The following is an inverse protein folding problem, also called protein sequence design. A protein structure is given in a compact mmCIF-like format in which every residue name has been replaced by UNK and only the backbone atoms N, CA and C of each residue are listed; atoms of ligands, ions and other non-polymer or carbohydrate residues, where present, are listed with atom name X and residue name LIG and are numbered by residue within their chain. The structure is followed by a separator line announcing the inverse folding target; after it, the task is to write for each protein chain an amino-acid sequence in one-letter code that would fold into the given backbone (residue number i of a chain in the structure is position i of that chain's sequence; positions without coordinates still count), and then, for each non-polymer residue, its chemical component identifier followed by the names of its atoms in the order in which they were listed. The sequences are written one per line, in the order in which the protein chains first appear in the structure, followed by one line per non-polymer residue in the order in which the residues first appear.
data_IF_555988551090
#
_entry.id   IF_555988551090
#
_cell.length_a   1.000
_cell.length_b   1.000
_cell.length_c   1.000
_cell.angle_alpha   90.00
_cell.angle_beta   90.00
_cell.angle_gamma   90.00
#
_symmetry.space_group_name_H-M   'P 1'
#
loop_
_entity.id
_entity.type
_entity.pdbx_description
1 polymer ?
#
# COMPACT_ATOMS: atom_id res chain seq x y z
N UNK A 1 4.63 0.09 -9.89
CA UNK A 1 4.55 1.21 -9.55
C UNK A 1 5.30 2.30 -10.42
N UNK A 2 6.81 1.47 -10.38
CA UNK A 2 7.26 2.51 -11.66
C UNK A 2 7.09 2.71 -13.14
N UNK A 3 6.58 1.96 -13.86
CA UNK A 3 5.08 2.03 -15.04
C UNK A 3 4.03 2.89 -14.86
N UNK A 4 3.22 3.04 -13.70
CA UNK A 4 2.41 3.87 -13.58
C UNK A 4 2.77 5.52 -13.36
N UNK A 5 3.65 5.74 -12.27
CA UNK A 5 4.31 7.08 -11.75
C UNK A 5 5.43 7.79 -12.85
N UNK A 6 5.40 7.32 -13.93
CA UNK A 6 6.32 7.39 -15.13
C UNK A 6 5.15 8.16 -16.33
N UNK A 7 3.64 8.00 -16.36
CA UNK A 7 3.07 8.67 -16.97
C UNK A 7 2.75 10.38 -16.66
N UNK A 8 2.91 10.95 -17.47
CA UNK A 8 2.52 12.51 -17.44
C UNK A 8 0.98 12.86 -16.26
N UNK A 9 0.78 13.50 -15.70
CA UNK A 9 -0.08 13.99 -15.06
C UNK A 9 -0.04 13.15 -14.04
N UNK A 10 0.37 11.86 -13.47
CA UNK A 10 0.36 11.19 -12.36
C UNK A 10 0.34 11.83 -11.18
N UNK A 11 -1.06 11.26 -10.84
CA UNK A 11 -1.08 12.28 -8.96
C UNK A 11 -1.27 10.89 -7.99
N UNK A 12 -0.64 9.81 -7.92
CA UNK A 12 -1.01 8.94 -7.20
C UNK A 12 -2.45 8.17 -7.16
N UNK A 13 -2.82 7.71 -5.56
CA UNK A 13 -3.81 7.64 -4.89
C UNK A 13 -5.45 8.31 -4.91
N UNK A 14 -6.19 9.01 -5.75
CA UNK A 14 -7.43 9.68 -5.65
C UNK A 14 -7.98 9.71 -4.44
N UNK A 15 -7.85 8.02 -3.91
CA UNK A 15 -8.75 7.95 -2.44
C UNK A 15 -8.33 8.49 -1.50
N UNK A 16 -6.85 8.65 -1.61
CA UNK A 16 -5.72 8.87 -0.56
C UNK A 16 -5.84 10.45 -0.40
N UNK A 17 -5.78 11.04 -1.56
CA UNK A 17 -5.57 12.50 -2.02
C UNK A 17 -6.89 12.62 -1.22
N UNK A 18 -7.84 12.38 -1.72
CA UNK A 18 -9.51 12.96 -1.09
C UNK A 18 -9.44 12.43 0.49
N UNK A 19 -8.66 11.54 0.95
CA UNK A 19 -8.92 11.48 2.45
C UNK A 19 -7.96 11.83 3.54
N UNK A 20 -6.95 12.57 2.87
CA UNK A 20 -6.04 13.55 3.51
C UNK A 20 -6.68 14.86 3.43
N UNK A 21 -7.47 15.68 1.92
CA UNK A 21 -7.82 16.90 1.41
C UNK A 21 -8.66 16.81 2.67
N UNK A 22 -9.83 16.40 3.17
CA UNK A 22 -10.96 15.65 3.91
C UNK A 22 -10.58 15.65 5.49
N UNK A 23 -9.39 15.58 5.90
CA UNK A 23 -9.43 15.38 7.55
C UNK A 23 -9.62 15.69 8.39
N UNK A 24 -9.99 16.80 8.39
CA UNK A 24 -10.68 17.43 9.42
C UNK A 24 -11.91 17.78 9.11
N UNK A 25 -12.87 17.05 8.13
CA UNK A 25 -14.18 17.07 7.87
C UNK A 25 -15.01 15.45 8.77
N UNK A 26 -15.13 15.34 9.59
CA UNK A 26 -15.68 14.64 10.43
C UNK A 26 -17.15 13.76 9.76
N UNK A 27 -17.33 12.85 9.42
CA UNK A 27 -18.21 12.06 8.47
C UNK A 27 -19.11 12.63 7.17
N UNK A 28 -17.63 12.91 6.76
CA UNK A 28 -18.48 13.43 4.95
C UNK A 28 -18.25 11.98 4.35
N UNK A 29 -19.25 12.09 3.57
CA UNK A 29 -19.52 10.58 2.77
C UNK A 29 -18.30 10.13 2.11
N UNK A 30 -17.56 11.02 1.23
CA UNK A 30 -16.45 10.81 0.85
C UNK A 30 -15.06 9.96 1.23
N UNK A 31 -14.72 10.59 2.70
CA UNK A 31 -14.17 9.63 3.59
C UNK A 31 -14.40 8.52 4.09
N UNK A 32 -15.64 8.31 3.64
CA UNK A 32 -16.16 6.78 4.25
C UNK A 32 -15.90 5.77 3.23
N UNK A 33 -16.63 6.68 1.71
CA UNK A 33 -16.18 5.48 0.46
C UNK A 33 -14.50 5.14 0.07
N UNK A 34 -13.76 6.28 0.62
CA UNK A 34 -12.12 6.51 0.60
C UNK A 34 -11.89 5.15 1.51
N UNK A 35 -12.16 5.15 2.76
CA UNK A 35 -11.85 4.20 3.82
C UNK A 35 -12.52 2.56 3.13
N UNK A 36 -13.39 2.94 3.10
CA UNK A 36 -13.87 1.13 2.47
C UNK A 36 -13.08 0.71 1.38
N UNK A 37 -12.89 1.87 0.28
CA UNK A 37 -12.02 1.48 -0.88
C UNK A 37 -10.71 0.57 -0.40
N UNK A 38 -9.99 1.49 0.44
CA UNK A 38 -8.58 1.12 1.09
C UNK A 38 -8.55 -0.60 1.82
N UNK A 39 -9.67 -0.19 2.25
CA UNK A 39 -9.93 -1.46 3.63
C UNK A 39 -10.13 -2.89 2.27
N UNK A 40 -10.66 -2.46 1.83
CA UNK A 40 -11.29 -3.74 0.32
C UNK A 40 -9.79 -3.93 -0.52
N UNK A 41 -8.81 -3.29 -0.59
CA UNK A 41 -7.86 -3.21 -1.23
C UNK A 41 -7.12 -4.17 -0.56
N UNK A 42 -6.61 -3.75 0.98
CA UNK A 42 -5.87 -4.44 1.82
C UNK A 42 -6.57 -5.74 1.95
N UNK A 43 -7.88 -6.32 2.34
CA UNK A 43 -8.60 -7.37 2.28
C UNK A 43 -8.25 -8.38 0.93
N UNK A 44 -8.05 -7.66 -0.38
CA UNK A 44 -7.46 -8.52 -1.54
C UNK A 44 -6.46 -9.02 -1.23
N UNK A 45 -5.31 -8.11 -0.37
CA UNK A 45 -4.15 -8.44 -0.83
C UNK A 45 -3.87 -9.62 0.24
N UNK A 46 -4.12 -9.73 1.53
CA UNK A 46 -4.55 -10.59 2.49
C UNK A 46 -5.12 -11.83 1.66
N UNK A 47 -6.24 -11.80 0.96
CA UNK A 47 -6.26 -12.55 0.49
C UNK A 47 -5.52 -13.70 -0.59
N UNK A 48 -4.49 -12.72 -1.38
CA UNK A 48 -3.63 -13.43 -2.11
C UNK A 48 -2.75 -13.80 -1.71
N UNK A 49 -2.12 -13.16 -0.56
CA UNK A 49 -1.57 -14.11 0.38
C UNK A 49 -1.69 -15.10 1.09
N UNK A 50 -2.84 -15.17 1.38
CA UNK A 50 -3.32 -16.55 2.24
C UNK A 50 -3.46 -17.82 0.97
N UNK A 51 -4.03 -17.21 -0.32
CA UNK A 51 -3.81 -17.99 -1.21
C UNK A 51 -2.37 -18.88 -1.66
N UNK A 52 -1.56 -17.84 -2.00
CA UNK A 52 0.07 -17.83 -2.10
C UNK A 52 1.00 -18.57 -0.65
N UNK A 53 0.29 -18.97 0.32
CA UNK A 53 0.48 -19.54 1.52
C UNK A 53 1.61 -19.06 1.99
N UNK A 54 1.18 -17.61 2.11
CA UNK A 54 2.40 -16.52 3.17
C UNK A 54 1.90 -16.54 4.38
N UNK A 55 2.80 -16.88 5.02
CA UNK A 55 2.67 -16.74 6.67
C UNK A 55 2.58 -15.15 7.06
N UNK A 56 1.65 -15.39 7.80
CA UNK A 56 0.75 -13.72 8.51
C UNK A 56 0.25 -13.15 7.58
N UNK A 57 -0.48 -13.36 6.67
CA UNK A 57 -0.94 -12.97 5.44
C UNK A 57 -1.72 -11.34 5.41
N UNK A 58 -2.74 -11.59 6.79
CA UNK A 58 -2.85 -10.38 6.88
C UNK A 58 -2.05 -9.11 7.51
N UNK A 59 -1.01 -9.72 8.58
CA UNK A 59 0.19 -8.67 8.76
C UNK A 59 0.88 -8.03 7.30
N UNK A 60 1.64 -9.40 6.37
CA UNK A 60 1.94 -8.99 5.51
C UNK A 60 1.24 -8.14 4.37
N UNK A 61 0.28 -8.04 4.49
CA UNK A 61 -1.33 -7.19 3.68
C UNK A 61 -0.99 -5.94 3.97
N UNK A 62 -1.14 -5.93 5.13
CA UNK A 62 -0.98 -4.22 5.92
C UNK A 62 -0.11 -4.19 5.81
N UNK A 63 1.05 -4.33 6.00
CA UNK A 63 2.84 -3.64 5.93
C UNK A 63 3.23 -3.69 4.22
N UNK A 64 2.64 -4.42 3.20
CA UNK A 64 2.65 -4.05 1.69
C UNK A 64 1.23 -2.89 1.85
N UNK A 65 0.51 -2.67 1.97
CA UNK A 65 -0.01 -1.58 1.47
C UNK A 65 0.36 -0.25 2.09
N UNK A 66 0.63 -0.37 3.05
CA UNK A 66 1.77 1.03 3.87
C UNK A 66 2.54 1.33 2.94
N UNK A 67 3.48 0.06 2.02
CA UNK A 67 4.12 0.45 1.04
C UNK A 67 3.90 1.12 -0.23
N UNK A 68 3.06 0.28 -0.48
CA UNK A 68 1.73 0.82 -1.78
C UNK A 68 2.07 2.48 -1.32
N UNK A 69 1.28 2.68 -0.51
CA UNK A 69 0.74 4.28 -0.32
C UNK A 69 1.66 5.31 0.10
N UNK A 70 2.74 5.15 1.20
CA UNK A 70 3.99 5.24 1.10
C UNK A 70 5.15 5.64 -0.39
N UNK A 71 5.03 4.55 -0.62
CA UNK A 71 5.62 5.00 -2.13
C UNK A 71 5.14 5.95 -2.93
N UNK A 72 3.37 5.95 -2.95
CA UNK A 72 2.94 6.79 -4.02
C UNK A 72 3.01 8.57 -3.44
N UNK A 73 2.68 8.49 -2.10
CA UNK A 73 3.03 9.68 -1.73
C UNK A 73 4.16 10.49 -1.71
N UNK A 74 5.89 9.30 -1.62
CA UNK A 74 7.21 10.02 -2.03
C UNK A 74 7.41 10.37 -2.83
N UNK A 75 7.05 9.80 -3.94
CA UNK A 75 7.58 9.88 -5.48
C UNK A 75 6.19 11.24 -5.51
N UNK A 76 5.30 11.83 -5.85
CA UNK A 76 4.66 12.69 -5.66
C UNK A 76 5.23 14.25 -4.89
N UNK A 77 5.80 13.90 -3.32
CA UNK A 77 6.34 15.19 -2.91
C UNK A 77 7.50 15.17 -3.26
N UNK A 78 8.76 14.34 -3.81
CA UNK A 78 10.46 14.31 -4.59
C UNK A 78 10.54 14.11 -6.06
N UNK A 79 9.14 13.99 -6.65
CA UNK A 79 9.89 13.62 -8.28
C UNK A 79 10.09 12.24 -8.16
N UNK A 80 10.93 11.66 -7.12
CA UNK A 80 11.64 10.68 -7.10
C UNK A 80 11.51 8.92 -7.43
N UNK A 81 11.59 8.53 -8.64
CA UNK A 81 11.41 6.93 -8.47
C UNK A 81 11.70 6.15 -8.16
N UNK A 82 13.09 6.43 -7.02
CA UNK A 82 14.05 5.45 -6.35
C UNK A 82 12.80 4.97 -5.37
N UNK A 83 11.72 5.68 -4.70
CA UNK A 83 11.31 5.14 -3.77
C UNK A 83 10.09 3.78 -4.06
N UNK A 84 10.41 3.73 -5.32
CA UNK A 84 9.46 2.04 -6.10
C UNK A 84 10.30 1.37 -5.59
N UNK A 85 12.03 0.81 -5.91
CA UNK A 85 12.83 0.37 -5.49
C UNK A 85 13.19 0.09 -4.36
N UNK A 86 12.90 1.17 -3.69
CA UNK A 86 13.23 0.89 -2.19
C UNK A 86 12.00 0.34 -1.62
N UNK A 87 10.98 0.38 -1.56
CA UNK A 87 9.61 -0.13 -1.45
C UNK A 87 9.77 -1.81 -2.24
N UNK A 88 9.89 -1.80 -3.42
CA UNK A 88 10.06 -3.25 -3.49
C UNK A 88 11.10 -3.66 -3.22
N UNK A 89 12.03 -3.61 -2.75
CA UNK A 89 13.29 -4.33 -1.33
C UNK A 89 12.74 -4.42 -0.82
N UNK A 90 12.11 -3.70 0.19
CA UNK A 90 11.21 -3.85 1.58
C UNK A 90 10.10 -4.75 1.37
N UNK A 91 9.41 -4.67 0.31
CA UNK A 91 8.47 -5.27 0.55
C UNK A 91 8.90 -6.93 0.22
N UNK A 92 9.76 -7.38 -0.58
CA UNK A 92 10.94 -8.42 -1.01
C UNK A 92 11.34 -9.12 0.61
N UNK A 93 11.72 -8.23 1.01
CA UNK A 93 12.63 -8.56 2.63
C UNK A 93 10.88 -8.78 3.49
N UNK A 94 10.11 -8.06 3.87
CA UNK A 94 8.71 -8.71 4.23
C UNK A 94 8.35 -10.47 3.99
N UNK A 95 8.23 -10.48 2.74
CA UNK A 95 7.80 -11.88 2.46
C UNK A 95 9.03 -12.61 2.52
N UNK A 96 10.48 -12.87 2.79
CA UNK A 96 11.02 -13.42 3.12
C UNK A 96 11.16 -14.32 4.84
N UNK A 97 10.99 -12.73 5.41
CA UNK A 97 11.32 -13.52 7.12
C UNK A 97 10.41 -14.36 7.14
N UNK A 98 9.28 -14.56 6.46
CA UNK A 98 8.02 -15.86 6.55
C UNK A 98 8.73 -17.21 6.86
N UNK A 99 9.73 -17.40 5.79
CA UNK A 99 10.35 -18.78 5.57
C UNK A 99 11.44 -19.54 7.02
N UNK A 100 11.42 -18.78 8.25
CA UNK A 100 12.29 -18.90 8.90
C UNK A 100 11.61 -19.00 10.33
N UNK A 101 10.72 -19.50 10.55
CA UNK A 101 9.82 -19.95 12.07
C UNK A 101 9.33 -20.82 12.31
N UNK A 102 10.17 -22.35 12.33
CA UNK A 102 9.50 -23.16 12.42
C UNK A 102 10.71 -23.70 14.02
N UNK A 103 9.44 -23.24 15.02
CA UNK A 103 10.07 -24.38 16.14
C UNK A 103 9.81 -23.74 17.79
N UNK A 104 9.66 -24.35 18.53
CA UNK A 104 9.59 -25.68 18.61
C UNK A 104 8.32 -26.84 18.40
#
# INVERSE_FOLDING_TARGET
MAKWSSKPRWAGSGFTRLAIELADVSGHPARLIARQHKALMEKQLETMLAGARIPSPKERARELFVLIEGTMVMILIHGDQSYCTAAADAAKRLMAVGSSRSGP
#
